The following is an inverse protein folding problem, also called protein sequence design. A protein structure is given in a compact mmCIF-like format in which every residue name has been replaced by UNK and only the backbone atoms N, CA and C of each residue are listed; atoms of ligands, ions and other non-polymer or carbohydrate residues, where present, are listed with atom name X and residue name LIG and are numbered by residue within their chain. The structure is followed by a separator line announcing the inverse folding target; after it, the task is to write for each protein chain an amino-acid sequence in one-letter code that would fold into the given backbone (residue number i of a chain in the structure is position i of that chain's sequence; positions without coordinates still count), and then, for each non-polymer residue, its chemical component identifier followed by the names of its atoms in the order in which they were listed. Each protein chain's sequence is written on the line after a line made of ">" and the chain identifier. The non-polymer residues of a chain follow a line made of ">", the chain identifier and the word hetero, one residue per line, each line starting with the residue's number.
data_IF_820224523223
#
_entry.id   IF_820224523223
#
_cell.length_a   1.000
_cell.length_b   1.000
_cell.length_c   1.000
_cell.angle_alpha   90.00
_cell.angle_beta   90.00
_cell.angle_gamma   90.00
#
_symmetry.space_group_name_H-M   'P 1'
#
loop_
_entity.id
_entity.type
_entity.pdbx_description
1 polymer ?
#
# COMPACT_ATOMS: atom_id res chain seq x y z
N UNK A 1 -40.84 -35.26 0.07
CA UNK A 1 -42.52 -33.99 0.02
C UNK A 1 -40.98 -32.58 1.06
N UNK A 2 -40.96 -31.90 0.48
CA UNK A 2 -40.99 -30.83 0.64
C UNK A 2 -40.30 -29.72 0.11
N UNK A 3 -40.53 -28.77 -0.31
CA UNK A 3 -40.64 -27.75 -1.91
C UNK A 3 -40.09 -26.17 -1.20
N UNK A 4 -39.08 -25.68 -1.93
CA UNK A 4 -37.94 -24.51 -2.07
C UNK A 4 -39.41 -23.39 -2.56
N UNK A 5 -39.43 -22.28 -2.07
CA UNK A 5 -40.03 -21.50 -3.25
C UNK A 5 -38.64 -20.37 -3.92
N UNK A 6 -39.18 -20.15 -5.00
CA UNK A 6 -38.00 -19.56 -5.70
C UNK A 6 -38.58 -17.91 -6.09
N UNK A 7 -38.10 -17.07 -6.79
CA UNK A 7 -38.73 -15.60 -6.55
C UNK A 7 -38.48 -14.15 -5.84
N UNK A 8 -37.80 -13.20 -6.45
CA UNK A 8 -37.56 -12.34 -6.78
C UNK A 8 -36.98 -11.44 -7.89
N UNK A 9 -37.41 -10.75 -8.73
CA UNK A 9 -37.79 -10.49 -9.89
C UNK A 9 -36.78 -8.90 -10.19
N UNK A 10 -36.06 -9.26 -11.20
CA UNK A 10 -35.25 -8.15 -11.92
C UNK A 10 -36.24 -6.51 -12.08
N UNK A 11 -35.98 -5.29 -11.79
CA UNK A 11 -36.33 -4.46 -12.24
C UNK A 11 -35.35 -3.78 -12.99
N UNK A 12 -35.64 -4.07 -14.78
CA UNK A 12 -34.70 -3.17 -15.66
C UNK A 12 -36.18 -1.65 -16.24
N UNK A 13 -34.63 -0.78 -16.03
CA UNK A 13 -35.43 0.52 -16.97
C UNK A 13 -34.47 1.03 -17.30
N UNK A 14 -34.43 0.72 -18.90
CA UNK A 14 -33.91 1.65 -19.62
C UNK A 14 -34.66 2.33 -20.21
N UNK A 15 -34.14 3.66 -20.76
CA UNK A 15 -34.26 4.34 -21.59
C UNK A 15 -33.26 5.62 -22.44
N UNK A 16 -34.01 5.59 -23.96
CA UNK A 16 -32.87 6.65 -24.60
C UNK A 16 -32.95 8.05 -25.03
N UNK A 17 -32.69 9.16 -26.04
CA UNK A 17 -32.48 9.72 -26.76
C UNK A 17 -33.06 10.78 -26.86
N UNK A 18 -32.62 12.35 -26.47
CA UNK A 18 -32.09 13.48 -27.79
C UNK A 18 -33.92 14.42 -27.85
N UNK A 19 -33.23 15.61 -28.37
CA UNK A 19 -33.91 16.88 -28.23
C UNK A 19 -34.36 17.91 -27.28
N UNK A 20 -33.23 19.18 -27.44
CA UNK A 20 -33.71 20.41 -28.58
C UNK A 20 -32.58 20.90 -28.73
N UNK A 21 -32.96 21.83 -29.76
CA UNK A 21 -31.62 22.94 -30.70
C UNK A 21 -32.55 24.47 -30.22
N UNK A 22 -31.77 24.82 -29.75
CA UNK A 22 -32.08 26.91 -30.48
C UNK A 22 -30.65 27.40 -30.10
N UNK A 23 -30.32 28.08 -31.07
CA UNK A 23 -29.39 28.97 -31.84
C UNK A 23 -30.15 30.20 -31.78
N UNK A 24 -29.60 31.26 -30.85
CA UNK A 24 -29.92 32.94 -30.91
C UNK A 24 -28.29 33.23 -31.49
N UNK A 25 -28.54 34.03 -31.83
CA UNK A 25 -27.05 35.13 -32.65
C UNK A 25 -26.50 36.03 -31.98
N UNK A 26 -25.35 36.64 -31.83
CA UNK A 26 -24.94 37.99 -31.30
C UNK A 26 -23.37 37.80 -31.52
N UNK A 27 -23.37 38.23 -32.78
CA UNK A 27 -21.92 38.77 -33.14
C UNK A 27 -21.65 40.11 -32.03
N UNK A 28 -21.24 40.61 -31.90
CA UNK A 28 -20.34 41.90 -32.15
C UNK A 28 -17.89 41.52 -32.07
N UNK A 29 -18.42 41.94 -33.08
CA UNK A 29 -16.47 42.29 -33.31
C UNK A 29 -16.49 44.11 -32.93
N UNK A 30 -15.66 44.35 -31.84
CA UNK A 30 -15.29 45.62 -31.72
C UNK A 30 -12.91 44.80 -32.08
N UNK A 31 -12.96 45.60 -32.98
CA UNK A 31 -11.39 45.65 -33.62
C UNK A 31 -11.15 46.65 -33.06
N UNK A 32 -10.01 46.80 -31.86
CA UNK A 32 -8.87 47.75 -32.06
C UNK A 32 -7.75 47.25 -31.35
N UNK A 33 -6.98 47.23 -31.88
CA UNK A 33 -5.62 46.45 -31.44
C UNK A 33 -4.71 47.22 -30.07
N UNK A 34 -4.41 46.56 -29.01
CA UNK A 34 -3.71 46.89 -27.90
C UNK A 34 -2.62 45.85 -27.53
N UNK A 35 -1.62 45.63 -28.04
CA UNK A 35 -0.88 44.58 -27.51
C UNK A 35 0.24 44.88 -26.07
N UNK A 36 -0.33 44.32 -25.07
CA UNK A 36 0.70 44.48 -23.93
C UNK A 36 1.89 43.28 -23.96
N UNK A 37 2.87 44.41 -24.31
CA UNK A 37 4.16 43.13 -24.10
C UNK A 37 4.39 42.63 -22.05
N UNK A 38 3.55 41.77 -22.09
CA UNK A 38 4.27 40.54 -21.15
C UNK A 38 3.32 39.39 -21.87
N UNK A 39 4.75 38.43 -21.52
CA UNK A 39 5.67 37.87 -20.62
C UNK A 39 6.89 37.17 -21.83
N UNK A 40 7.36 38.19 -21.90
CA UNK A 40 9.06 37.59 -22.31
C UNK A 40 10.20 37.21 -21.04
N UNK A 41 9.14 36.67 -20.32
CA UNK A 41 10.09 36.07 -19.21
C UNK A 41 9.65 34.21 -19.51
N UNK A 42 10.68 33.39 -19.49
CA UNK A 42 10.10 32.33 -19.91
C UNK A 42 9.12 31.17 -18.91
N UNK A 43 7.78 31.44 -18.92
CA UNK A 43 7.35 30.17 -18.27
C UNK A 43 7.51 29.03 -19.47
N UNK A 44 8.24 28.22 -19.10
CA UNK A 44 8.07 26.78 -19.13
C UNK A 44 6.51 26.56 -19.27
N UNK A 45 6.27 25.94 -20.25
CA UNK A 45 5.19 25.34 -20.23
C UNK A 45 5.28 23.99 -20.00
N UNK A 46 5.74 23.82 -18.10
CA UNK A 46 5.69 22.41 -17.68
C UNK A 46 4.93 21.75 -17.66
N UNK A 47 5.02 20.55 -19.12
CA UNK A 47 5.07 19.25 -19.41
C UNK A 47 4.99 18.86 -18.08
N UNK A 48 3.97 18.90 -17.28
CA UNK A 48 3.69 17.98 -16.17
C UNK A 48 2.85 16.66 -16.85
N UNK A 49 3.69 15.97 -17.10
CA UNK A 49 3.30 14.15 -16.73
C UNK A 49 2.83 14.01 -15.70
N UNK A 50 1.49 14.54 -15.48
CA UNK A 50 0.96 13.65 -14.33
C UNK A 50 0.31 12.49 -14.49
N UNK A 51 0.96 11.84 -14.33
CA UNK A 51 0.36 10.68 -13.95
C UNK A 51 1.57 9.25 -13.51
N UNK A 52 1.29 9.22 -12.19
CA UNK A 52 2.31 8.32 -11.16
C UNK A 52 1.16 6.77 -11.64
N UNK A 53 2.12 5.69 -11.42
CA UNK A 53 1.23 4.72 -11.95
C UNK A 53 0.24 4.11 -11.20
N UNK A 54 -0.23 2.92 -11.17
CA UNK A 54 -1.20 1.81 -10.75
C UNK A 54 0.79 1.69 -9.37
N UNK A 55 0.01 1.30 -8.38
CA UNK A 55 0.54 0.35 -7.72
C UNK A 55 -0.40 -0.69 -6.95
N UNK A 56 -1.64 -0.83 -7.44
CA UNK A 56 -2.31 -1.49 -6.60
C UNK A 56 -2.34 -2.82 -7.16
N UNK A 57 -2.99 -3.87 -6.82
CA UNK A 57 -2.83 -5.28 -7.13
C UNK A 57 -4.21 -5.99 -7.47
N UNK A 58 -4.71 -6.85 -8.22
CA UNK A 58 -5.74 -7.40 -7.78
C UNK A 58 -5.91 -7.95 -6.17
N UNK A 59 -7.27 -7.26 -5.72
CA UNK A 59 -7.61 -7.47 -4.40
C UNK A 59 -7.46 -6.68 -3.66
N UNK A 60 -7.20 -5.07 -4.20
CA UNK A 60 -6.89 -3.82 -3.48
C UNK A 60 -8.61 -3.30 -3.40
N UNK A 61 -8.34 -2.91 -1.93
CA UNK A 61 -10.02 -2.35 -1.80
C UNK A 61 -9.75 -1.36 -2.03
N UNK A 62 -10.56 -1.28 -3.80
CA UNK A 62 -10.56 -0.06 -4.28
C UNK A 62 -11.48 1.20 -3.76
N UNK A 63 -12.18 0.63 -2.97
CA UNK A 63 -13.22 2.01 -2.43
C UNK A 63 -12.51 2.48 -1.20
N UNK A 64 -11.35 1.92 -0.96
CA UNK A 64 -10.58 3.02 -0.07
C UNK A 64 -9.07 3.56 -0.58
N UNK A 65 -8.76 2.81 -1.88
CA UNK A 65 -7.59 3.16 -2.65
C UNK A 65 -7.73 4.87 -3.51
N UNK A 66 -6.61 5.42 -2.91
CA UNK A 66 -6.79 6.81 -2.93
C UNK A 66 -6.62 7.06 -4.06
N UNK A 67 -5.67 6.08 -4.84
CA UNK A 67 -5.26 6.12 -6.60
C UNK A 67 -6.63 5.63 -7.21
N UNK A 68 -8.02 4.99 -6.91
CA UNK A 68 -8.93 4.41 -7.03
C UNK A 68 -9.65 5.38 -7.51
N UNK A 69 -9.95 6.34 -6.34
CA UNK A 69 -11.04 8.01 -6.39
C UNK A 69 -10.50 8.38 -7.27
N UNK A 70 -9.13 8.81 -7.92
CA UNK A 70 -8.35 9.57 -8.66
C UNK A 70 -9.00 8.98 -10.24
N UNK A 71 -8.54 7.76 -10.23
CA UNK A 71 -9.25 6.90 -11.51
C UNK A 71 -7.94 6.68 -12.03
N UNK A 72 -6.67 6.94 -11.83
CA UNK A 72 -5.58 6.63 -11.83
C UNK A 72 -4.56 5.09 -12.21
N UNK A 73 -5.40 4.27 -11.85
CA UNK A 73 -5.06 2.89 -11.55
C UNK A 73 -6.03 2.22 -12.28
N UNK A 74 -4.69 1.30 -13.69
CA UNK A 74 -5.06 0.11 -14.06
C UNK A 74 -5.72 -0.83 -13.87
N UNK A 75 -4.87 -1.12 -13.00
CA UNK A 75 -5.36 -2.45 -11.88
C UNK A 75 -7.07 -2.55 -11.49
N UNK A 76 -7.50 -1.46 -11.34
CA UNK A 76 -8.98 -1.24 -11.18
C UNK A 76 -9.86 -2.04 -12.25
N UNK A 77 -11.28 -1.76 -11.79
CA UNK A 77 -12.05 -2.96 -12.47
C UNK A 77 -12.40 -2.33 -13.65
N UNK A 78 -12.03 -0.51 -13.63
CA UNK A 78 -12.52 -0.04 -14.80
C UNK A 78 -11.25 0.12 -15.92
N UNK A 79 -10.17 -0.64 -15.26
CA UNK A 79 -8.85 -0.82 -16.21
C UNK A 79 -8.95 -1.51 -16.77
N UNK A 80 -7.67 -1.58 -18.42
CA UNK A 80 -8.14 -2.02 -19.53
C UNK A 80 -7.98 -3.68 -19.48
N UNK A 81 -9.15 -4.05 -20.07
CA UNK A 81 -9.76 -5.80 -19.73
C UNK A 81 -8.59 -6.57 -20.06
N UNK A 82 -7.86 -6.49 -21.06
CA UNK A 82 -6.45 -7.31 -21.76
C UNK A 82 -5.65 -7.40 -20.61
N UNK A 83 -4.95 -6.03 -20.21
CA UNK A 83 -4.41 -6.26 -18.94
C UNK A 83 -4.61 -7.12 -17.78
N UNK A 84 -5.91 -7.27 -17.84
CA UNK A 84 -6.45 -8.05 -16.09
C UNK A 84 -6.57 -9.36 -16.88
N UNK A 85 -6.94 -9.62 -17.90
CA UNK A 85 -7.09 -11.20 -18.69
C UNK A 85 -5.48 -11.69 -18.78
N UNK A 86 -4.46 -10.63 -18.99
CA UNK A 86 -3.18 -11.52 -19.22
C UNK A 86 -2.63 -12.03 -17.88
N UNK A 87 -3.20 -11.81 -16.51
CA UNK A 87 -2.68 -12.10 -15.47
C UNK A 87 -3.63 -13.68 -14.67
N UNK A 88 -2.73 -14.68 -14.41
CA UNK A 88 -3.21 -15.93 -14.36
C UNK A 88 -3.54 -15.88 -12.84
N UNK A 89 -3.49 -15.22 -12.23
CA UNK A 89 -3.85 -15.12 -10.23
C UNK A 89 -5.04 -14.56 -10.32
N UNK A 90 -5.11 -13.19 -11.27
CA UNK A 90 -6.64 -12.44 -11.70
C UNK A 90 -7.56 -12.98 -11.84
N UNK A 91 -7.25 -14.04 -13.35
CA UNK A 91 -8.43 -14.86 -14.16
C UNK A 91 -8.57 -15.87 -12.77
N UNK A 92 -7.52 -16.76 -11.96
CA UNK A 92 -7.96 -17.56 -11.27
C UNK A 92 -8.83 -16.86 -10.09
N UNK A 93 -8.61 -16.23 -9.54
CA UNK A 93 -9.62 -15.61 -8.62
C UNK A 93 -11.05 -14.93 -9.18
N UNK A 94 -11.02 -14.50 -10.36
CA UNK A 94 -12.13 -14.15 -11.17
C UNK A 94 -13.28 -15.46 -11.30
N UNK A 95 -12.57 -16.63 -11.53
CA UNK A 95 -13.34 -17.67 -11.78
C UNK A 95 -13.70 -18.24 -10.16
N UNK A 96 -12.75 -17.92 -9.34
CA UNK A 96 -13.53 -18.58 -7.84
C UNK A 96 -14.32 -17.39 -7.06
N UNK A 97 -14.38 -16.41 -7.94
CA UNK A 97 -15.37 -15.43 -7.39
C UNK A 97 -14.76 -15.07 -6.11
N UNK A 98 -13.48 -15.02 -5.84
CA UNK A 98 -12.53 -14.21 -4.57
C UNK A 98 -11.60 -13.16 -4.68
N UNK A 99 -10.62 -12.91 -4.20
CA UNK A 99 -9.37 -11.97 -4.61
C UNK A 99 -8.47 -12.77 -3.71
N UNK A 100 -7.30 -12.71 -4.41
CA UNK A 100 -6.21 -13.78 -4.61
C UNK A 100 -5.57 -13.50 -2.85
N UNK A 101 -5.69 -12.09 -2.26
CA UNK A 101 -5.07 -11.64 -0.73
C UNK A 101 -5.96 -12.20 0.05
N UNK A 102 -7.54 -12.91 -0.33
CA UNK A 102 -8.44 -13.25 0.74
C UNK A 102 -8.57 -15.01 0.38
N UNK A 103 -8.06 -15.51 -0.47
CA UNK A 103 -7.77 -17.02 -0.77
C UNK A 103 -7.08 -17.59 0.14
N UNK A 104 -7.91 -18.92 0.61
CA UNK A 104 -7.10 -19.14 1.38
C UNK A 104 -5.29 -19.91 1.34
N UNK A 105 -5.97 -20.46 -0.10
CA UNK A 105 -5.01 -21.22 -0.74
C UNK A 105 -3.47 -20.44 -0.97
N UNK A 106 -3.73 -19.01 -0.15
CA UNK A 106 -3.05 -18.55 -1.28
C UNK A 106 -1.09 -18.96 -1.17
N UNK A 107 -1.05 -19.32 -0.03
CA UNK A 107 0.42 -19.62 0.43
C UNK A 107 0.88 -21.26 -0.48
N UNK A 108 -0.05 -21.90 -0.47
CA UNK A 108 0.05 -23.35 -0.43
C UNK A 108 -0.32 -23.31 -2.58
N UNK A 109 -0.84 -22.57 -3.05
CA UNK A 109 -1.10 -21.86 -4.34
C UNK A 109 -0.02 -22.18 -5.10
N UNK A 110 0.13 -23.46 -6.32
CA UNK A 110 0.79 -23.74 -7.08
C UNK A 110 1.04 -22.38 -8.33
N UNK A 111 -0.28 -21.83 -8.94
CA UNK A 111 -0.44 -20.60 -9.52
C UNK A 111 0.31 -19.79 -9.20
N UNK A 112 0.12 -19.48 -7.64
CA UNK A 112 0.14 -18.04 -7.08
C UNK A 112 2.09 -18.34 -7.16
N UNK A 113 2.83 -19.36 -6.75
CA UNK A 113 3.93 -19.37 -6.39
C UNK A 113 4.87 -19.23 -8.34
N UNK A 114 4.17 -19.80 -9.05
CA UNK A 114 4.70 -19.41 -10.39
C UNK A 114 4.72 -17.92 -10.91
N UNK A 115 3.56 -17.56 -10.30
CA UNK A 115 3.06 -15.78 -11.26
C UNK A 115 2.99 -14.49 -10.18
N UNK A 116 3.42 -15.04 -8.58
CA UNK A 116 3.41 -14.04 -7.51
C UNK A 116 4.45 -12.62 -8.21
N UNK A 117 5.37 -13.02 -8.79
CA UNK A 117 6.49 -12.27 -9.32
C UNK A 117 6.37 -11.02 -10.64
N UNK A 118 5.44 -11.81 -11.56
CA UNK A 118 4.76 -10.97 -12.16
C UNK A 118 3.58 -10.46 -12.87
N UNK A 119 3.40 -9.36 -11.94
CA UNK A 119 2.34 -8.82 -12.54
C UNK A 119 2.00 -7.53 -12.98
N UNK A 120 0.79 -8.30 -13.95
CA UNK A 120 1.51 -7.18 -15.31
C UNK A 120 0.56 -5.66 -14.79
N UNK A 121 0.20 -5.42 -13.79
CA UNK A 121 0.18 -4.04 -13.15
C UNK A 121 1.19 -3.14 -12.48
N UNK A 122 1.81 -4.05 -12.46
CA UNK A 122 3.14 -3.63 -11.78
C UNK A 122 4.40 -2.97 -12.78
N UNK A 123 4.37 -1.57 -12.86
CA UNK A 123 5.12 -0.82 -14.08
C UNK A 123 6.58 -0.21 -12.78
N UNK A 124 7.72 -1.29 -13.16
CA UNK A 124 8.91 -0.56 -12.26
C UNK A 124 9.26 0.57 -12.56
N UNK A 125 9.16 1.27 -13.45
CA UNK A 125 9.76 2.35 -13.99
C UNK A 125 9.42 3.48 -12.97
N UNK A 126 8.34 3.59 -12.30
CA UNK A 126 7.44 4.37 -12.13
C UNK A 126 6.66 4.57 -10.82
N UNK A 127 6.74 3.78 -9.79
CA UNK A 127 7.46 3.52 -8.30
C UNK A 127 6.67 4.77 -7.53
N UNK A 128 7.09 6.43 -8.03
CA UNK A 128 7.43 7.43 -6.93
C UNK A 128 5.91 7.57 -6.16
N UNK A 129 4.95 7.76 -5.93
CA UNK A 129 4.05 8.08 -5.63
C UNK A 129 3.33 7.40 -4.21
N UNK A 130 3.47 6.47 -3.13
CA UNK A 130 3.49 6.09 -2.10
C UNK A 130 4.64 4.85 -1.72
N UNK A 131 5.43 5.05 -0.82
CA UNK A 131 6.67 4.13 -0.37
C UNK A 131 7.00 3.21 -1.19
N UNK A 132 8.15 3.53 -2.35
CA UNK A 132 8.64 2.59 -3.02
C UNK A 132 9.41 1.35 -2.19
N UNK A 133 9.88 0.34 -2.57
CA UNK A 133 10.08 -0.71 -2.26
C UNK A 133 11.30 -0.30 -1.44
N UNK A 134 11.50 -0.77 0.09
CA UNK A 134 12.65 0.23 0.57
C UNK A 134 11.94 0.16 2.42
N UNK A 135 13.24 0.58 2.92
CA UNK A 135 12.93 0.83 4.46
C UNK A 135 12.54 2.07 5.07
N UNK A 136 10.97 2.58 5.81
CA UNK A 136 10.41 4.19 6.14
C UNK A 136 10.67 3.75 7.74
N UNK A 137 10.97 4.88 8.18
CA UNK A 137 10.94 5.80 9.88
C UNK A 137 10.14 6.88 9.93
N UNK A 138 9.15 6.87 10.71
CA UNK A 138 8.19 7.70 10.88
C UNK A 138 8.32 8.33 12.15
N UNK A 139 8.58 9.74 12.22
CA UNK A 139 8.65 10.42 13.27
C UNK A 139 7.37 10.76 14.29
N UNK A 140 6.93 9.47 14.90
CA UNK A 140 5.80 9.98 15.64
C UNK A 140 5.65 9.51 16.80
N UNK A 141 5.06 10.16 17.78
CA UNK A 141 4.34 9.55 19.40
C UNK A 141 3.42 8.78 19.63
N UNK A 142 2.48 8.59 18.73
CA UNK A 142 1.20 8.42 18.63
C UNK A 142 1.33 7.16 17.48
N UNK A 143 0.32 5.90 16.97
CA UNK A 143 0.43 5.12 16.32
C UNK A 143 0.00 5.45 14.70
N UNK A 144 -0.85 7.00 14.90
CA UNK A 144 -1.48 7.33 13.63
C UNK A 144 -1.07 7.60 12.28
N UNK A 145 -0.07 7.98 11.97
CA UNK A 145 0.76 8.41 10.79
C UNK A 145 1.64 7.04 10.13
N UNK A 146 1.95 6.04 11.12
CA UNK A 146 2.35 5.02 10.17
C UNK A 146 1.19 3.49 10.26
N UNK A 147 0.03 3.35 11.34
CA UNK A 147 -1.22 2.85 10.69
C UNK A 147 -1.87 3.36 9.43
N UNK A 148 -1.77 4.59 9.20
CA UNK A 148 -2.43 5.54 7.71
C UNK A 148 -1.49 4.83 7.03
N UNK A 149 -0.01 4.94 6.79
CA UNK A 149 0.83 4.24 5.78
C UNK A 149 1.08 3.06 5.71
N UNK A 150 0.58 2.71 6.19
CA UNK A 150 0.40 1.17 6.39
C UNK A 150 -1.07 0.36 5.82
N UNK A 151 -2.11 1.38 6.11
CA UNK A 151 -3.27 0.83 5.93
C UNK A 151 -3.62 1.28 4.32
N UNK A 152 -2.98 2.13 3.79
CA UNK A 152 -2.97 2.55 2.25
C UNK A 152 -2.16 1.49 1.37
N UNK A 153 -0.87 0.99 2.11
CA UNK A 153 -0.69 -0.06 1.29
C UNK A 153 -1.33 -1.20 1.50
N UNK A 154 -2.12 -1.85 2.58
CA UNK A 154 -3.27 -2.83 2.41
C UNK A 154 -3.85 -2.55 1.83
N UNK A 155 -4.81 -1.37 1.37
CA UNK A 155 -6.08 -0.88 0.33
C UNK A 155 -5.79 -1.22 -0.81
N UNK A 156 -4.12 -1.03 -1.09
CA UNK A 156 -3.67 -1.52 -2.57
C UNK A 156 -3.06 -3.11 -2.99
N UNK A 157 -3.63 -3.88 -1.81
CA UNK A 157 -3.36 -5.06 -2.48
C UNK A 157 -2.03 -5.26 -1.59
N UNK A 158 -1.30 -4.85 -0.99
CA UNK A 158 -0.01 -5.23 -0.03
C UNK A 158 -0.43 -6.71 1.03
N UNK A 159 0.03 -7.83 0.85
CA UNK A 159 0.34 -8.03 1.74
C UNK A 159 0.72 -7.70 3.70
N UNK A 160 -0.19 -7.77 4.31
CA UNK A 160 0.65 -6.80 5.52
C UNK A 160 0.81 -7.78 6.79
N UNK A 161 2.33 -7.65 7.39
CA UNK A 161 2.16 -8.17 8.61
C UNK A 161 2.36 -6.99 9.68
N UNK A 162 1.92 -6.75 10.57
CA UNK A 162 1.79 -5.75 11.60
C UNK A 162 2.97 -6.48 13.20
N UNK A 163 4.00 -6.17 13.42
CA UNK A 163 4.53 -6.43 14.44
C UNK A 163 4.32 -5.03 15.60
N UNK A 164 3.88 -5.58 16.97
CA UNK A 164 3.21 -4.63 17.83
C UNK A 164 3.87 -4.71 19.31
N UNK A 165 4.27 -4.22 19.89
CA UNK A 165 4.65 -4.06 21.27
C UNK A 165 3.10 -3.63 21.87
N UNK A 166 2.51 -2.52 21.85
CA UNK A 166 1.29 -2.26 22.22
C UNK A 166 -0.05 -3.41 22.11
N UNK A 167 -1.01 -3.72 22.75
CA UNK A 167 -1.67 -4.63 22.86
C UNK A 167 -2.92 -3.97 21.35
N UNK A 168 -3.29 -5.08 20.81
CA UNK A 168 -3.79 -5.42 19.49
C UNK A 168 -5.33 -4.01 19.57
N UNK A 169 -5.53 -3.66 20.90
CA UNK A 169 -6.51 -2.89 21.08
C UNK A 169 -6.55 -1.48 20.25
N UNK A 170 -4.70 -0.73 20.07
CA UNK A 170 -4.49 0.08 19.29
C UNK A 170 -4.92 0.31 17.97
N UNK A 171 -5.51 -0.79 17.27
CA UNK A 171 -6.03 -0.79 15.92
C UNK A 171 -7.59 -0.99 16.24
N UNK A 172 -8.44 -0.79 17.19
CA UNK A 172 -9.60 -0.56 17.12
C UNK A 172 -9.73 1.15 16.25
N UNK A 173 -10.97 0.54 15.52
CA UNK A 173 -11.09 1.86 14.44
C UNK A 173 -10.52 1.56 13.39
N UNK A 174 -9.83 0.66 12.91
CA UNK A 174 -8.94 0.11 11.99
C UNK A 174 -9.25 -1.34 11.20
N UNK A 175 -11.19 -1.36 10.90
CA UNK A 175 -10.91 -2.82 10.36
C UNK A 175 -10.28 -3.88 9.51
N UNK A 176 -9.55 -2.99 8.58
CA UNK A 176 -9.05 -3.78 7.41
C UNK A 176 -7.68 -4.33 7.95
N UNK A 177 -7.10 -3.56 9.52
CA UNK A 177 -5.85 -4.10 10.03
C UNK A 177 -6.16 -4.92 10.77
N UNK A 178 -7.65 -5.23 11.35
CA UNK A 178 -7.87 -6.65 12.04
C UNK A 178 -7.41 -7.92 11.32
N UNK A 179 -7.71 -7.98 10.28
CA UNK A 179 -7.89 -9.26 9.51
C UNK A 179 -6.36 -9.48 9.44
N UNK A 180 -4.92 -8.17 9.76
CA UNK A 180 -3.59 -8.42 9.11
C UNK A 180 -2.81 -9.56 10.10
N UNK A 181 -2.47 -10.34 9.96
CA UNK A 181 -1.02 -11.32 10.52
C UNK A 181 -0.81 -9.97 11.99
N UNK A 182 -0.30 -10.73 13.52
CA UNK A 182 -0.36 -9.77 14.13
C UNK A 182 0.94 -10.53 14.46
N UNK A 183 2.25 -10.18 15.00
CA UNK A 183 3.21 -10.78 15.88
C UNK A 183 3.40 -10.07 17.33
N UNK A 184 3.54 -10.38 18.38
CA UNK A 184 3.25 -9.32 19.57
C UNK A 184 5.01 -9.70 20.10
N UNK A 185 5.60 -8.37 20.39
CA UNK A 185 6.81 -8.08 20.85
C UNK A 185 6.59 -8.37 22.62
N UNK A 186 7.09 -9.60 23.24
CA UNK A 186 6.99 -9.86 24.49
C UNK A 186 7.24 -10.95 24.87
N UNK A 187 8.44 -10.31 26.33
CA UNK A 187 9.12 -10.99 26.92
C UNK A 187 8.82 -12.52 27.34
N UNK A 188 7.57 -12.20 28.18
CA UNK A 188 7.02 -13.34 28.95
C UNK A 188 6.53 -14.89 27.59
N UNK A 189 6.19 -15.68 28.51
CA UNK A 189 5.88 -16.81 28.13
C UNK A 189 5.16 -17.07 26.68
N UNK A 190 6.56 -17.54 25.35
CA UNK A 190 5.98 -17.59 24.34
C UNK A 190 4.10 -17.85 23.99
N UNK A 191 3.30 -16.83 23.71
CA UNK A 191 2.04 -17.52 23.11
C UNK A 191 2.34 -17.82 21.73
N UNK A 192 2.08 -17.99 20.81
CA UNK A 192 1.90 -18.97 19.38
C UNK A 192 2.36 -17.86 18.48
N UNK A 193 2.44 -16.34 19.23
CA UNK A 193 2.30 -15.32 17.98
C UNK A 193 3.24 -14.51 18.47
N UNK A 194 3.80 -15.21 19.55
CA UNK A 194 4.77 -13.36 20.22
C UNK A 194 6.17 -13.84 20.14
N UNK A 195 6.91 -12.74 19.87
CA UNK A 195 8.42 -12.74 19.86
C UNK A 195 9.25 -12.14 21.27
N UNK A 196 10.32 -12.57 21.46
CA UNK A 196 11.25 -11.85 22.84
C UNK A 196 12.18 -10.67 21.71
N UNK A 197 11.90 -9.35 22.67
CA UNK A 197 12.49 -8.34 21.75
C UNK A 197 14.26 -9.03 21.77
N UNK A 198 14.85 -9.48 22.96
CA UNK A 198 16.53 -9.83 22.74
C UNK A 198 16.35 -10.74 21.55
N UNK A 199 15.53 -11.73 20.92
CA UNK A 199 15.72 -12.60 19.66
C UNK A 199 15.51 -11.82 18.84
N UNK A 200 16.38 -10.99 18.45
CA UNK A 200 16.14 -10.13 17.23
C UNK A 200 16.74 -10.81 16.10
N UNK A 201 17.52 -12.29 16.20
CA UNK A 201 17.71 -13.23 15.11
C UNK A 201 16.23 -14.13 14.56
N UNK A 202 15.23 -14.43 15.25
CA UNK A 202 13.90 -14.41 14.79
C UNK A 202 13.20 -14.30 14.55
N UNK A 203 13.24 -12.33 15.30
CA UNK A 203 12.08 -11.50 14.36
C UNK A 203 12.69 -11.48 12.72
N UNK A 204 14.32 -11.51 12.56
CA UNK A 204 15.00 -11.01 11.23
C UNK A 204 14.00 -11.76 10.49
N UNK A 205 14.35 -13.62 10.77
CA UNK A 205 14.16 -14.67 10.20
C UNK A 205 12.25 -14.55 9.51
N UNK A 206 11.38 -14.46 10.72
CA UNK A 206 9.94 -14.17 10.63
C UNK A 206 9.94 -12.75 9.52
N UNK A 207 10.39 -11.64 9.47
CA UNK A 207 10.15 -11.07 8.20
C UNK A 207 11.26 -11.31 7.24
N UNK A 208 11.84 -11.82 7.02
CA UNK A 208 12.79 -11.84 5.69
C UNK A 208 11.90 -13.13 4.75
N UNK A 209 11.13 -14.42 6.20
CA UNK A 209 10.41 -15.45 5.30
C UNK A 209 8.95 -14.86 5.55
N UNK A 210 8.81 -13.69 5.54
CA UNK A 210 7.20 -13.38 4.94
C UNK A 210 7.31 -12.40 3.75
N UNK A 211 8.45 -11.23 3.40
CA UNK A 211 8.87 -11.06 2.37
C UNK A 211 8.87 -11.90 1.16
N UNK A 212 10.07 -13.35 1.50
CA UNK A 212 9.83 -14.28 0.73
C UNK A 212 8.32 -14.71 0.46
N UNK A 213 8.12 -15.29 0.63
CA UNK A 213 6.60 -15.80 0.81
C UNK A 213 5.79 -14.82 0.46
N UNK A 214 5.84 -13.70 0.60
CA UNK A 214 4.97 -12.10 -0.20
C UNK A 214 5.51 -11.79 -1.20
N UNK A 215 5.39 -11.24 -2.18
CA UNK A 215 6.03 -10.29 -2.98
C UNK A 215 5.14 -9.20 -2.66
N UNK A 216 5.59 -8.04 -2.31
CA UNK A 216 5.11 -7.04 -2.20
C UNK A 216 4.62 -6.80 -1.18
N UNK A 217 5.05 -7.11 0.05
CA UNK A 217 4.70 -7.86 1.83
C UNK A 217 4.90 -5.92 1.90
N UNK A 218 3.83 -5.64 3.07
CA UNK A 218 4.16 -4.36 3.97
C UNK A 218 4.35 -5.22 5.30
N UNK A 219 5.50 -4.74 6.36
CA UNK A 219 5.58 -5.06 7.79
C UNK A 219 5.73 -3.79 8.27
N UNK A 220 5.00 -3.71 9.37
CA UNK A 220 5.18 -2.69 10.17
C UNK A 220 5.83 -2.75 11.93
N UNK A 221 6.69 -1.93 11.79
CA UNK A 221 6.77 -2.45 13.33
C UNK A 221 7.01 -1.44 14.05
N UNK A 222 6.12 -1.54 15.28
CA UNK A 222 6.16 -0.65 17.07
C UNK A 222 6.48 -1.03 17.57
N UNK A 223 7.77 -0.73 18.35
CA UNK A 223 8.17 -0.88 19.34
C UNK A 223 10.07 -0.92 18.97
N UNK A 224 10.74 0.23 17.94
CA UNK A 224 11.47 0.33 17.83
C UNK A 224 13.00 0.79 18.64
N UNK A 225 12.16 1.51 19.63
CA UNK A 225 12.75 1.80 21.08
C UNK A 225 12.89 0.82 22.07
N UNK A 226 11.57 -0.15 22.58
CA UNK A 226 11.74 -1.53 22.98
C UNK A 226 13.16 -2.11 22.37
N UNK A 227 12.87 -3.10 21.33
CA UNK A 227 14.02 -3.38 20.48
C UNK A 227 15.51 -2.36 20.85
N UNK A 228 15.99 -1.09 20.69
CA UNK A 228 16.96 -0.49 21.17
C UNK A 228 17.38 -0.81 22.25
N UNK A 229 16.39 -0.40 23.37
CA UNK A 229 16.68 -0.60 24.53
C UNK A 229 17.00 -2.25 25.16
N UNK A 230 16.64 -3.19 24.40
CA UNK A 230 16.94 -4.65 24.55
C UNK A 230 18.76 -5.05 24.10
N UNK A 231 18.45 -4.19 22.58
CA UNK A 231 19.77 -5.12 22.11
C UNK A 231 21.10 -3.97 21.55
N UNK A 232 20.52 -2.67 22.06
CA UNK A 232 21.46 -1.72 21.93
C UNK A 232 21.47 -1.47 20.16
N UNK A 233 21.63 0.11 19.79
CA UNK A 233 21.99 0.92 18.74
C UNK A 233 22.29 -0.36 17.61
N UNK A 234 23.61 -0.18 17.72
CA UNK A 234 24.84 -0.97 16.49
C UNK A 234 24.17 -2.13 16.06
N UNK A 235 23.24 -3.23 17.02
CA UNK A 235 22.99 -4.54 16.49
C UNK A 235 21.29 -4.04 16.08
N UNK A 236 20.93 -3.14 16.13
CA UNK A 236 19.60 -2.44 15.65
C UNK A 236 20.09 -1.68 14.46
N UNK A 237 20.94 -1.33 13.93
CA UNK A 237 21.74 -0.61 12.43
C UNK A 237 21.61 -2.06 11.89
N UNK A 238 22.38 -2.69 12.13
CA UNK A 238 22.91 -4.10 11.58
C UNK A 238 21.17 -4.70 10.84
N UNK A 239 20.68 -4.65 11.86
CA UNK A 239 18.96 -5.96 11.44
C UNK A 239 18.47 -5.06 10.39
N UNK A 240 18.67 -3.61 10.30
CA UNK A 240 17.89 -2.66 9.71
C UNK A 240 18.34 -2.85 8.42
N UNK A 241 19.93 -2.48 8.18
CA UNK A 241 20.28 -2.56 7.02
C UNK A 241 19.87 -4.15 6.46
N UNK A 242 20.09 -5.25 6.81
CA UNK A 242 20.10 -6.60 6.06
C UNK A 242 18.09 -6.76 5.83
N UNK A 243 17.92 -6.53 6.98
CA UNK A 243 15.73 -6.33 6.42
C UNK A 243 15.74 -5.33 5.32
N UNK A 244 15.95 -4.16 5.00
CA UNK A 244 15.75 -3.18 3.94
C UNK A 244 16.93 -3.61 2.98
N UNK A 245 17.74 -4.55 2.86
CA UNK A 245 18.33 -5.28 1.15
C UNK A 245 17.22 -6.08 1.09
N UNK A 246 16.45 -6.65 2.27
CA UNK A 246 15.17 -7.86 1.34
C UNK A 246 14.24 -7.15 1.51
N UNK A 247 13.93 -5.64 1.46
CA UNK A 247 12.88 -5.36 0.66
C UNK A 247 12.68 -4.68 -0.56
N UNK A 248 14.18 -4.60 -0.89
CA UNK A 248 14.48 -4.64 -2.50
C UNK A 248 14.45 -5.69 -3.49
N UNK A 249 14.75 -6.80 -2.71
CA UNK A 249 14.73 -8.10 -3.71
C UNK A 249 13.15 -8.19 -3.42
N UNK A 250 12.52 -8.17 -2.78
CA UNK A 250 10.98 -8.75 -2.85
C UNK A 250 9.86 -7.54 -3.11
N UNK A 251 10.45 -6.42 -3.64
CA UNK A 251 9.75 -4.86 -3.88
C UNK A 251 8.56 -4.78 -2.90
N UNK A 252 9.03 -4.91 -1.36
CA UNK A 252 8.57 -5.46 -0.43
C UNK A 252 8.67 -3.79 0.59
N UNK A 253 7.94 -3.39 1.94
CA UNK A 253 7.83 -1.99 2.47
C UNK A 253 8.23 -2.66 3.62
N UNK A 254 9.10 -1.91 4.58
CA UNK A 254 9.29 -1.77 6.00
C UNK A 254 9.20 -0.62 6.80
N UNK A 255 8.18 -0.45 7.52
CA UNK A 255 7.78 0.47 8.01
C UNK A 255 7.80 0.55 9.44
N UNK A 256 8.76 1.72 10.12
CA UNK A 256 8.29 1.60 11.47
C UNK A 256 8.57 2.78 11.87
N UNK A 257 8.28 3.06 13.37
CA UNK A 257 7.96 4.48 13.98
C UNK A 257 9.10 4.42 15.33
N UNK A 258 9.44 5.83 15.63
CA UNK A 258 10.22 6.15 16.45
C UNK A 258 9.74 7.60 17.15
N UNK A 259 9.72 7.77 18.77
CA UNK A 259 9.55 8.90 19.36
C UNK A 259 11.02 9.70 19.34
N UNK A 260 11.29 10.69 18.18
CA UNK A 260 12.65 11.19 18.45
C UNK A 260 12.60 12.05 19.38
N UNK A 261 12.18 12.01 20.43
CA UNK A 261 12.39 12.85 22.37
C UNK A 261 12.73 11.71 23.18
N UNK A 262 12.87 10.32 22.63
CA UNK A 262 12.80 9.46 23.68
C UNK A 262 14.61 8.81 23.45
N UNK A 263 14.81 9.25 22.26
CA UNK A 263 16.43 8.70 21.70
C UNK A 263 17.13 9.81 21.51
N UNK A 264 18.74 9.16 21.72
CA UNK A 264 19.75 10.02 21.70
C UNK A 264 19.78 10.70 19.96
N UNK A 265 20.24 12.12 20.14
CA UNK A 265 20.83 12.32 18.47
C UNK A 265 21.55 11.77 17.66
N UNK A 266 22.48 11.07 18.36
CA UNK A 266 23.45 9.88 17.31
C UNK A 266 22.88 8.80 17.10
N UNK A 267 21.83 8.17 17.87
CA UNK A 267 21.20 7.10 17.85
C UNK A 267 20.17 7.09 16.83
N UNK A 268 19.78 8.22 16.66
CA UNK A 268 18.93 8.61 15.90
C UNK A 268 18.67 8.89 14.49
N UNK A 269 20.01 9.67 14.39
CA UNK A 269 21.26 9.69 12.80
C UNK A 269 21.88 8.42 12.13
N UNK A 270 21.73 7.47 12.87
CA UNK A 270 22.39 6.25 12.59
C UNK A 270 21.26 5.47 12.23
N UNK A 271 20.02 5.15 12.48
CA UNK A 271 19.08 4.84 12.29
C UNK A 271 18.38 5.05 10.49
N UNK A 272 18.30 6.61 10.82
CA UNK A 272 17.97 7.30 9.78
C UNK A 272 18.70 7.35 8.45
N UNK A 273 20.05 7.06 8.35
CA UNK A 273 20.76 6.63 7.48
C UNK A 273 20.11 4.79 7.08
N UNK A 274 20.14 3.92 7.32
CA UNK A 274 19.31 3.01 7.03
C UNK A 274 17.97 3.29 6.21
N UNK A 275 17.25 3.65 7.01
CA UNK A 275 15.56 4.39 6.54
C UNK A 275 15.25 5.59 5.99
N UNK A 276 14.66 5.89 5.14
CA UNK A 276 13.82 7.08 4.60
C UNK A 276 12.88 7.88 5.71
N UNK A 277 13.20 8.82 5.64
CA UNK A 277 12.33 9.38 6.87
C UNK A 277 10.98 9.78 5.95
N UNK A 278 9.95 9.64 6.96
CA UNK A 278 8.65 9.96 6.50
C UNK A 278 8.17 11.13 7.61
N UNK A 279 7.95 12.20 6.78
CA UNK A 279 7.44 13.42 7.35
C UNK A 279 5.86 13.93 7.21
N UNK A 280 4.86 13.63 6.43
CA UNK A 280 3.50 13.41 6.32
C UNK A 280 3.11 12.53 5.45
N UNK A 281 1.49 12.31 5.72
CA UNK A 281 0.73 10.80 4.98
C UNK A 281 -0.96 11.29 4.63
#
# INVERSE_FOLDING_TARGET
>A
MHSIPTSLSCFSLATPHLAHIFMDAGSLIISTGILPVAIMIGLKLSLFEDNPPPDARCGAACSWCSSFHKRHCPSCANGPKSVRLSCPLFVCAEKKETYCIECPDLFYCPIYKAHKKACPFENSTVLADTFPAGGYVVREQTLDMSLNAFSDRISRGDLGLLILRQSPDVLKGWPYLEKVPIVSLQQTIPQDNSLDPTNLAKLHLTIQEFFKTAPRASVLLEGMEYLIVHNGVDRIVKFLHSIVSCTEEYSSRFITLIDPRVLQEEDLDLIERELNPVQSW
#
